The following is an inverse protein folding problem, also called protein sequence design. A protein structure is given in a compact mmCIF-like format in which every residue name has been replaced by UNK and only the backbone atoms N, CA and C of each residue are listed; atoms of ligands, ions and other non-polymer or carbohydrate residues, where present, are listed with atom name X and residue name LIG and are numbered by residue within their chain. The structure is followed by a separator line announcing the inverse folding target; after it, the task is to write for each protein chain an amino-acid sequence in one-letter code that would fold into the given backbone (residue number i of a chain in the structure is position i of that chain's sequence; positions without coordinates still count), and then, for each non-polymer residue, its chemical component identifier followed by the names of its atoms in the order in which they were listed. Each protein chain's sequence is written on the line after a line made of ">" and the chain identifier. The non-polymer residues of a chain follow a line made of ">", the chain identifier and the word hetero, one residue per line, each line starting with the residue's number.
data_IF_941428296698
#
_entry.id   IF_941428296698
#
_cell.length_a   1.000
_cell.length_b   1.000
_cell.length_c   1.000
_cell.angle_alpha   90.00
_cell.angle_beta   90.00
_cell.angle_gamma   90.00
#
_symmetry.space_group_name_H-M   'P 1'
#
loop_
_entity.id
_entity.type
_entity.pdbx_description
1 polymer ?
#
# COMPACT_ATOMS: atom_id res chain seq x y z
N UNK A 1 -28.13 17.40 -9.07
CA UNK A 1 -29.19 16.92 -8.29
C UNK A 1 -27.56 16.54 -6.90
N UNK A 2 -28.61 16.81 -5.55
CA UNK A 2 -27.72 16.69 -4.22
C UNK A 2 -28.06 15.41 -3.98
N UNK A 3 -27.07 14.47 -3.19
CA UNK A 3 -27.41 13.40 -2.67
C UNK A 3 -27.10 13.23 -1.13
N UNK A 4 -27.52 12.39 -0.63
CA UNK A 4 -27.56 11.99 0.70
C UNK A 4 -26.19 10.92 0.86
N UNK A 5 -24.82 10.75 1.23
CA UNK A 5 -24.46 9.49 1.95
C UNK A 5 -24.23 9.68 3.30
N UNK A 6 -24.96 8.13 3.49
CA UNK A 6 -24.71 7.82 5.27
C UNK A 6 -23.80 6.09 5.32
N UNK A 7 -22.69 6.51 6.19
CA UNK A 7 -22.09 5.30 6.39
C UNK A 7 -21.68 4.56 7.37
N UNK A 8 -21.20 3.74 7.80
CA UNK A 8 -20.56 3.22 9.22
C UNK A 8 -19.10 2.78 9.02
N UNK A 9 -18.76 3.01 10.26
CA UNK A 9 -17.38 2.76 10.25
C UNK A 9 -16.80 2.31 11.49
N UNK A 10 -15.82 2.23 12.06
CA UNK A 10 -14.84 2.12 13.60
C UNK A 10 -14.83 3.18 14.00
N UNK A 11 -15.27 3.54 15.43
CA UNK A 11 -15.07 4.75 15.89
C UNK A 11 -13.54 5.25 15.74
N UNK A 12 -12.86 4.60 16.11
CA UNK A 12 -11.23 4.51 16.40
C UNK A 12 -10.92 5.51 14.96
N UNK A 13 -11.28 4.56 14.29
CA UNK A 13 -10.88 5.17 12.48
C UNK A 13 -11.43 6.42 12.26
N UNK A 14 -12.72 6.80 12.88
CA UNK A 14 -13.58 8.20 12.86
C UNK A 14 -12.94 9.14 13.38
N UNK A 15 -12.45 8.90 14.76
CA UNK A 15 -11.80 10.17 15.36
C UNK A 15 -10.48 10.37 14.76
N UNK A 16 -9.83 9.20 14.22
CA UNK A 16 -7.83 9.43 13.57
C UNK A 16 -8.09 10.31 12.54
N UNK A 17 -9.28 10.12 11.66
CA UNK A 17 -9.87 10.62 10.24
C UNK A 17 -9.88 12.26 10.53
N UNK A 18 -10.88 12.43 11.68
CA UNK A 18 -11.33 13.87 12.32
C UNK A 18 -9.80 14.58 12.49
N UNK A 19 -8.78 13.54 13.00
CA UNK A 19 -8.15 14.63 13.77
C UNK A 19 -6.95 15.32 13.16
N UNK A 20 -6.84 13.83 12.11
CA UNK A 20 -5.62 14.69 10.70
C UNK A 20 -6.33 15.56 9.82
N UNK A 21 -7.59 15.51 9.33
CA UNK A 21 -8.68 16.83 8.52
C UNK A 21 -8.37 17.95 9.07
N UNK A 22 -8.84 18.04 11.05
CA UNK A 22 -8.92 18.90 11.75
C UNK A 22 -7.01 19.43 11.33
N UNK A 23 -5.85 18.66 11.30
CA UNK A 23 -4.73 19.47 11.18
C UNK A 23 -4.25 20.15 10.16
N UNK A 24 -5.09 19.52 9.19
CA UNK A 24 -4.87 19.94 7.69
C UNK A 24 -5.54 20.71 7.33
N UNK A 25 -6.67 21.53 8.36
CA UNK A 25 -7.15 22.48 7.68
C UNK A 25 -8.70 22.41 6.93
N UNK A 26 -8.84 21.11 7.10
CA UNK A 26 -9.62 20.53 6.02
C UNK A 26 -11.35 19.81 6.83
N UNK A 27 -12.34 19.83 6.38
CA UNK A 27 -13.45 19.38 6.90
C UNK A 27 -13.33 17.51 6.35
N UNK A 28 -13.99 16.75 7.16
CA UNK A 28 -14.10 15.54 6.62
C UNK A 28 -14.70 15.21 5.08
N UNK A 29 -16.01 16.10 5.46
CA UNK A 29 -16.80 16.17 3.99
C UNK A 29 -15.57 16.07 2.94
N UNK A 30 -14.84 17.40 3.38
CA UNK A 30 -14.10 17.93 2.30
C UNK A 30 -12.93 16.85 1.87
N UNK A 31 -12.68 16.12 2.55
CA UNK A 31 -11.29 14.79 2.37
C UNK A 31 -12.17 13.91 1.55
N UNK A 32 -13.83 13.35 2.27
CA UNK A 32 -14.75 12.36 1.14
C UNK A 32 -14.74 12.53 0.04
N UNK A 33 -15.32 14.12 -0.10
CA UNK A 33 -14.89 14.00 -1.71
C UNK A 33 -13.89 14.32 -2.63
N UNK A 34 -13.01 14.49 -1.71
CA UNK A 34 -11.45 14.60 -2.74
C UNK A 34 -11.01 12.92 -2.78
N UNK A 35 -11.85 11.95 -1.99
CA UNK A 35 -11.36 10.84 -2.09
C UNK A 35 -12.19 10.54 -3.12
N UNK A 36 -14.01 10.45 -3.35
CA UNK A 36 -14.74 10.29 -4.51
C UNK A 36 -14.13 10.90 -5.77
N UNK A 37 -13.59 12.13 -5.66
CA UNK A 37 -12.84 12.86 -7.23
C UNK A 37 -11.69 11.92 -7.84
N UNK A 38 -10.93 11.53 -6.79
CA UNK A 38 -9.79 11.06 -6.98
C UNK A 38 -10.06 9.79 -7.25
N UNK A 39 -11.00 8.67 -7.08
CA UNK A 39 -11.01 7.36 -7.25
C UNK A 39 -11.70 7.00 -8.65
N UNK A 40 -12.75 8.30 -8.90
CA UNK A 40 -13.11 8.54 -10.39
C UNK A 40 -12.65 9.07 -11.62
N UNK A 41 -11.38 9.34 -11.00
CA UNK A 41 -10.26 10.23 -11.91
C UNK A 41 -9.05 9.30 -11.54
N UNK A 42 -9.56 8.05 -11.13
CA UNK A 42 -8.07 7.04 -11.69
C UNK A 42 -6.31 7.55 -10.43
N UNK A 43 -6.56 8.96 -9.40
CA UNK A 43 -5.31 9.39 -8.78
C UNK A 43 -5.61 8.37 -7.50
N UNK A 44 -6.64 8.23 -7.27
CA UNK A 44 -6.64 7.55 -5.87
C UNK A 44 -7.43 5.17 -6.65
N UNK A 45 -6.42 4.70 -6.46
CA UNK A 45 -6.74 3.43 -6.63
C UNK A 45 -6.73 2.07 -5.73
N UNK A 46 -7.27 1.51 -5.51
CA UNK A 46 -7.88 0.67 -4.22
C UNK A 46 -6.87 -0.69 -5.00
N UNK A 47 -5.54 -1.06 -4.73
CA UNK A 47 -4.96 -2.58 -4.76
C UNK A 47 -5.61 -3.58 -3.55
N UNK A 48 -5.61 -4.37 -4.22
CA UNK A 48 -5.30 -5.83 -2.92
C UNK A 48 -4.00 -5.40 -2.94
N UNK A 49 -3.03 -5.19 -1.35
CA UNK A 49 -2.13 -5.26 -1.12
C UNK A 49 -2.43 -6.67 -0.35
N UNK A 50 -2.20 -7.54 -1.21
CA UNK A 50 -2.19 -8.88 -0.73
C UNK A 50 -0.46 -8.12 -0.25
N UNK A 51 0.04 -8.47 1.33
CA UNK A 51 1.28 -7.88 1.76
C UNK A 51 2.23 -9.40 1.29
N UNK A 52 2.95 -8.67 0.43
CA UNK A 52 3.87 -9.09 -0.63
C UNK A 52 4.91 -8.71 0.09
N UNK A 53 5.06 -9.43 1.21
CA UNK A 53 6.01 -9.83 1.86
C UNK A 53 7.03 -10.62 0.51
N UNK A 54 7.90 -10.26 0.03
CA UNK A 54 8.46 -10.32 -0.78
C UNK A 54 9.52 -11.54 0.01
N UNK A 55 9.77 -12.31 -0.12
CA UNK A 55 10.34 -13.37 0.35
C UNK A 55 11.93 -13.23 1.01
N UNK A 56 12.00 -12.99 2.40
CA UNK A 56 13.22 -12.59 2.59
C UNK A 56 14.18 -13.13 2.10
N UNK A 57 14.45 -12.80 0.74
CA UNK A 57 15.82 -13.57 -0.29
C UNK A 57 16.64 -13.75 1.17
N UNK A 58 17.16 -14.87 1.84
CA UNK A 58 18.19 -15.14 2.33
C UNK A 58 19.11 -15.11 1.46
N UNK A 59 20.11 -13.93 1.31
CA UNK A 59 21.51 -14.19 0.64
C UNK A 59 22.67 -15.12 1.23
N UNK A 60 22.48 -16.40 0.84
CA UNK A 60 23.68 -17.60 1.29
C UNK A 60 24.77 -17.05 0.50
N UNK A 61 25.72 -15.84 1.53
CA UNK A 61 26.79 -15.98 1.00
C UNK A 61 27.67 -17.17 1.14
N UNK A 62 28.36 -17.91 0.33
CA UNK A 62 29.18 -18.94 0.34
C UNK A 62 30.10 -18.87 0.73
N UNK A 63 31.09 -18.75 1.86
CA UNK A 63 32.77 -18.36 1.92
C UNK A 63 33.17 -19.28 0.91
N UNK A 64 33.10 -20.38 0.32
CA UNK A 64 33.73 -21.10 -0.85
C UNK A 64 33.56 -20.17 -2.51
N UNK A 65 34.80 -19.14 -2.84
CA UNK A 65 34.48 -19.01 -4.19
C UNK A 65 34.01 -20.13 -5.31
N UNK A 66 34.25 -21.10 -4.95
CA UNK A 66 33.55 -21.84 -5.84
C UNK A 66 32.36 -22.94 -5.76
N UNK A 67 31.83 -22.30 -4.94
CA UNK A 67 30.33 -22.63 -4.30
C UNK A 67 29.69 -21.38 -5.11
N UNK A 68 29.73 -20.27 -5.00
CA UNK A 68 29.30 -18.97 -5.34
C UNK A 68 29.20 -19.21 -7.20
N UNK A 69 30.55 -19.22 -7.37
CA UNK A 69 30.35 -19.55 -8.72
C UNK A 69 29.58 -20.25 -9.71
N UNK A 70 29.10 -21.85 -8.87
CA UNK A 70 28.52 -22.90 -9.72
C UNK A 70 26.55 -22.75 -8.91
N UNK A 71 26.36 -22.09 -7.73
CA UNK A 71 25.46 -21.12 -7.82
C UNK A 71 24.61 -20.06 -8.75
N UNK A 72 25.68 -19.38 -9.31
CA UNK A 72 25.72 -18.14 -9.83
C UNK A 72 25.33 -18.69 -10.95
N UNK A 73 25.85 -19.61 -11.69
CA UNK A 73 25.39 -20.31 -13.10
C UNK A 73 24.33 -21.34 -13.00
N UNK A 74 24.04 -21.80 -12.30
CA UNK A 74 22.62 -22.68 -11.84
C UNK A 74 21.62 -21.38 -12.07
N UNK A 75 21.81 -20.39 -11.29
CA UNK A 75 20.55 -19.24 -11.68
C UNK A 75 20.60 -18.24 -12.96
N UNK A 76 21.11 -18.43 -13.38
CA UNK A 76 21.36 -18.05 -15.29
C UNK A 76 20.87 -18.83 -15.94
N UNK A 77 20.72 -20.35 -15.45
CA UNK A 77 20.06 -21.28 -16.46
C UNK A 77 18.60 -21.82 -16.02
N UNK A 78 18.31 -21.31 -14.92
CA UNK A 78 16.69 -20.84 -14.37
C UNK A 78 16.20 -20.04 -14.89
N UNK A 79 16.34 -19.32 -15.76
CA UNK A 79 15.77 -17.89 -16.48
C UNK A 79 15.13 -18.56 -18.10
#
# INVERSE_FOLDING_TARGET
>A
MLSQVTFTTQNELKKQALSKAKQEGLSLKTVLVYALKGFVTGTLSFGLSTVDTEPEIEEIHFRDPSINAKAKKLAELLQ
#
